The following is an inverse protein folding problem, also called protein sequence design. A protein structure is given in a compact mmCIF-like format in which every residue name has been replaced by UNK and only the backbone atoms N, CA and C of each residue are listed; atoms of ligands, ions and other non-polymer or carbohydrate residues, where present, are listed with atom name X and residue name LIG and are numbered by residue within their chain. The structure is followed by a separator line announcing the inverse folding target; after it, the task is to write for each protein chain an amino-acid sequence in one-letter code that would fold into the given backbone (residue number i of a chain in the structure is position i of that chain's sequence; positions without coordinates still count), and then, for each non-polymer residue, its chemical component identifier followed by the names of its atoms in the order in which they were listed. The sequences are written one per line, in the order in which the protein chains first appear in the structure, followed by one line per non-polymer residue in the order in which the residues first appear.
data_IF_038521951366
#
_entry.id   IF_038521951366
#
_cell.length_a   1.000
_cell.length_b   1.000
_cell.length_c   1.000
_cell.angle_alpha   90.00
_cell.angle_beta   90.00
_cell.angle_gamma   90.00
#
_symmetry.space_group_name_H-M   'P 1'
#
loop_
_entity.id
_entity.type
_entity.pdbx_description
1 polymer ?
#
# COMPACT_ATOMS: atom_id res chain seq x y z
N UNK A 1 -5.05 -18.22 19.19
CA UNK A 1 -5.07 -16.97 19.04
C UNK A 1 -5.17 -15.96 17.79
N UNK A 2 -6.26 -14.59 17.63
CA UNK A 2 -6.53 -13.83 16.41
C UNK A 2 -5.02 -13.52 16.03
N UNK A 3 -4.61 -13.81 14.91
CA UNK A 3 -3.38 -12.75 14.54
C UNK A 3 -3.56 -11.46 14.44
N UNK A 4 -2.23 -10.94 14.30
CA UNK A 4 -2.20 -9.37 14.27
C UNK A 4 -2.78 -9.23 12.27
N UNK A 5 -3.94 -8.04 12.37
CA UNK A 5 -4.18 -7.82 10.69
C UNK A 5 -3.39 -6.27 10.23
N UNK A 6 -3.08 -6.01 9.53
CA UNK A 6 -3.08 -5.19 8.67
C UNK A 6 -3.89 -4.47 7.57
N UNK A 7 -4.54 -3.88 7.83
CA UNK A 7 -5.40 -3.19 6.64
C UNK A 7 -4.80 -2.07 5.71
N UNK A 8 -5.54 -2.32 4.36
CA UNK A 8 -4.67 -0.82 3.52
C UNK A 8 -6.01 -0.32 2.83
N UNK A 9 -6.45 0.60 3.32
CA UNK A 9 -8.01 1.48 2.87
C UNK A 9 -7.55 2.49 1.94
N UNK A 10 -7.93 2.42 0.84
CA UNK A 10 -8.00 3.53 -0.44
C UNK A 10 -9.18 4.34 -0.58
N UNK A 11 -9.34 5.46 -0.46
CA UNK A 11 -10.13 6.31 -0.81
C UNK A 11 -10.20 7.72 -1.92
N UNK A 12 -10.98 7.25 -2.94
CA UNK A 12 -11.11 8.11 -4.28
C UNK A 12 -12.08 9.32 -3.87
N UNK A 13 -11.50 10.80 -4.22
CA UNK A 13 -12.38 11.88 -4.20
C UNK A 13 -12.20 12.27 -5.76
N UNK A 14 -13.63 12.69 -5.76
CA UNK A 14 -14.05 13.13 -7.19
C UNK A 14 -14.18 15.00 -7.06
N UNK A 15 -14.07 15.65 -8.35
CA UNK A 15 -14.38 16.98 -7.73
C UNK A 15 -12.71 17.69 -7.10
N UNK A 16 -12.75 19.03 -7.43
CA UNK A 16 -11.59 19.91 -6.96
C UNK A 16 -11.89 20.27 -5.47
N UNK A 17 -13.04 20.78 -5.21
CA UNK A 17 -13.38 21.12 -4.16
C UNK A 17 -13.04 20.05 -3.34
N UNK A 18 -13.40 18.89 -3.03
CA UNK A 18 -12.85 17.26 -2.21
C UNK A 18 -11.98 17.39 -2.45
N UNK A 19 -11.04 17.32 -3.61
CA UNK A 19 -9.36 17.32 -3.49
C UNK A 19 -8.84 17.85 -2.72
N UNK A 20 -9.15 19.40 -2.90
CA UNK A 20 -8.60 20.31 -1.74
C UNK A 20 -8.66 19.81 -0.28
N UNK A 21 -10.19 20.13 -0.52
CA UNK A 21 -10.73 19.61 1.08
C UNK A 21 -9.60 18.66 1.59
N UNK A 22 -9.61 17.77 1.11
CA UNK A 22 -8.69 15.78 1.96
C UNK A 22 -7.68 15.96 1.58
N UNK A 23 -6.71 16.93 0.71
CA UNK A 23 -5.17 17.34 0.27
C UNK A 23 -4.95 18.25 2.26
N UNK A 24 -5.72 19.31 2.79
CA UNK A 24 -6.15 19.29 3.95
C UNK A 24 -6.19 19.16 5.43
N UNK A 25 -7.17 17.86 5.19
CA UNK A 25 -7.39 16.86 5.48
C UNK A 25 -5.86 16.22 6.17
N UNK A 26 -4.98 15.84 5.44
CA UNK A 26 -4.49 15.02 5.54
C UNK A 26 -2.99 15.25 6.42
N UNK A 27 -3.16 16.24 6.82
CA UNK A 27 -2.29 17.31 8.04
C UNK A 27 -2.87 17.45 9.52
N UNK A 28 -4.72 17.35 9.13
CA UNK A 28 -5.52 17.71 10.35
C UNK A 28 -5.90 16.20 10.83
N UNK A 29 -5.67 15.34 10.70
CA UNK A 29 -6.33 13.64 10.51
C UNK A 29 -5.70 13.30 10.94
N UNK A 30 -4.11 13.28 10.94
CA UNK A 30 -3.06 12.43 11.75
C UNK A 30 -2.72 11.99 12.99
N UNK A 31 -3.33 13.04 14.26
CA UNK A 31 -3.60 13.30 15.40
C UNK A 31 -5.14 12.68 15.43
N UNK A 32 -6.22 12.67 15.17
CA UNK A 32 -6.87 11.82 15.41
C UNK A 32 -6.74 10.11 15.00
N UNK A 33 -5.62 10.22 13.16
CA UNK A 33 -5.86 8.61 13.38
C UNK A 33 -5.18 7.84 13.86
N UNK A 34 -4.00 8.50 14.61
CA UNK A 34 -2.67 8.24 16.11
C UNK A 34 -3.61 7.77 17.52
N UNK A 35 -4.79 8.43 17.60
CA UNK A 35 -6.16 8.07 18.47
C UNK A 35 -6.80 7.20 18.52
N UNK A 36 -6.80 6.62 17.77
CA UNK A 36 -7.97 5.93 17.37
C UNK A 36 -7.58 4.33 17.77
N UNK A 37 -8.11 3.82 18.37
CA UNK A 37 -8.17 2.59 19.49
C UNK A 37 -7.96 1.71 18.72
N UNK A 38 -7.08 1.45 19.71
CA UNK A 38 -6.50 -0.35 19.23
C UNK A 38 -5.68 -0.45 17.87
N UNK A 39 -5.49 0.99 17.23
CA UNK A 39 -4.15 1.33 16.34
C UNK A 39 -2.85 1.12 16.59
N UNK A 40 -2.44 -0.05 16.10
CA UNK A 40 -0.78 -0.04 16.43
C UNK A 40 0.30 0.99 14.97
N UNK A 41 0.66 0.38 14.65
CA UNK A 41 1.49 0.98 13.47
C UNK A 41 0.40 1.19 12.50
N UNK A 42 0.28 3.00 11.87
CA UNK A 42 -0.53 3.64 10.73
C UNK A 42 0.74 4.74 10.03
N UNK A 43 0.08 4.86 8.82
CA UNK A 43 0.38 5.66 7.65
C UNK A 43 -0.78 5.70 7.20
N UNK A 44 -0.46 7.29 6.99
CA UNK A 44 -1.22 8.06 6.00
C UNK A 44 -0.07 8.52 4.69
N UNK A 45 -1.38 8.27 3.71
CA UNK A 45 -0.22 8.75 2.42
C UNK A 45 -0.95 8.96 1.13
N UNK A 46 -0.42 9.52 0.59
CA UNK A 46 -0.88 10.17 -0.94
C UNK A 46 -0.40 9.29 -2.03
N UNK A 47 -1.04 9.70 -3.21
CA UNK A 47 -0.75 8.93 -4.25
C UNK A 47 -0.28 9.96 -5.75
N UNK A 48 0.56 8.95 -6.53
CA UNK A 48 0.92 9.25 -7.60
C UNK A 48 -0.13 9.42 -8.68
N UNK A 49 0.08 10.13 -9.60
CA UNK A 49 -0.64 9.85 -11.13
C UNK A 49 0.13 8.40 -11.75
N UNK A 50 -1.02 7.98 -12.97
CA UNK A 50 -1.13 6.91 -13.86
C UNK A 50 -0.90 5.86 -12.93
N UNK A 51 -0.63 4.81 -12.90
CA UNK A 51 -0.88 3.64 -11.74
C UNK A 51 -0.56 4.24 -9.90
N UNK A 52 -0.40 5.46 -9.95
CA UNK A 52 0.17 5.74 -8.38
C UNK A 52 1.26 6.30 -8.53
N UNK A 53 2.60 5.28 -9.68
CA UNK A 53 3.89 5.18 -9.42
C UNK A 53 4.42 6.15 -10.01
N UNK A 54 4.16 7.57 -10.60
CA UNK A 54 4.90 8.75 -10.98
C UNK A 54 4.96 9.68 -9.86
N UNK A 55 5.64 10.59 -10.11
CA UNK A 55 5.94 11.64 -8.60
C UNK A 55 5.30 12.56 -8.89
N UNK A 56 4.26 12.73 -9.87
CA UNK A 56 3.29 13.80 -9.96
C UNK A 56 2.15 13.64 -8.87
N UNK A 57 1.56 13.92 -7.85
CA UNK A 57 1.20 13.92 -6.44
C UNK A 57 -0.60 13.63 -7.31
N UNK A 58 -1.49 12.93 -7.22
CA UNK A 58 -2.85 12.83 -7.55
C UNK A 58 -3.53 13.11 -6.25
N UNK A 59 -4.25 14.21 -6.13
CA UNK A 59 -5.01 14.84 -5.29
C UNK A 59 -6.39 13.99 -4.91
N UNK A 60 -6.66 13.28 -5.82
CA UNK A 60 -7.68 12.38 -6.01
C UNK A 60 -7.55 11.24 -4.91
N UNK A 61 -6.73 10.09 -5.05
CA UNK A 61 -6.25 8.89 -4.21
C UNK A 61 -5.52 9.05 -2.96
N UNK A 62 -5.99 9.10 -1.83
CA UNK A 62 -5.44 8.92 -0.50
C UNK A 62 -5.49 7.67 0.38
N UNK A 63 -4.59 7.25 0.89
CA UNK A 63 -4.86 5.54 1.66
C UNK A 63 -4.50 5.89 3.06
N UNK A 64 -5.02 5.03 3.85
CA UNK A 64 -4.31 4.65 4.99
C UNK A 64 -4.37 3.23 5.38
N UNK A 65 -2.91 3.08 5.27
CA UNK A 65 -2.82 1.87 6.16
C UNK A 65 -2.55 1.28 7.69
N UNK A 66 -2.41 0.77 8.17
CA UNK A 66 -2.76 0.71 9.63
C UNK A 66 -2.76 -1.25 9.95
N UNK A 67 -2.54 -1.16 11.26
CA UNK A 67 -1.92 -2.66 11.82
C UNK A 67 -3.05 -2.36 13.11
N UNK A 68 -3.33 -3.64 13.70
CA UNK A 68 -4.83 -3.67 14.82
C UNK A 68 -4.64 -5.40 15.07
N UNK A 69 -4.81 -5.66 16.07
CA UNK A 69 -4.37 -6.79 17.02
C UNK A 69 -5.52 -8.14 16.24
N UNK A 70 -6.50 -7.70 15.93
CA UNK A 70 -7.07 -8.78 15.29
C UNK A 70 -7.91 -8.21 14.19
N UNK A 71 -8.15 -9.25 13.44
CA UNK A 71 -9.08 -9.24 11.74
C UNK A 71 -11.06 -8.37 12.14
N UNK A 72 -11.49 -8.97 13.74
CA UNK A 72 -12.50 -8.26 13.84
C UNK A 72 -12.18 -7.48 14.27
N UNK A 73 -11.62 -6.75 15.30
CA UNK A 73 -11.05 -4.96 15.24
C UNK A 73 -10.78 -4.69 14.39
N UNK A 74 -10.11 -5.02 13.34
CA UNK A 74 -9.70 -4.18 12.14
C UNK A 74 -10.93 -3.79 11.60
N UNK A 75 -12.22 -4.90 11.14
CA UNK A 75 -13.22 -4.52 10.87
C UNK A 75 -14.10 -3.56 11.66
N UNK A 76 -14.20 -3.57 12.58
CA UNK A 76 -14.91 -2.77 13.79
C UNK A 76 -14.22 -1.16 13.42
N UNK A 77 -13.19 -1.26 13.41
CA UNK A 77 -12.45 0.31 13.58
C UNK A 77 -12.56 0.91 11.93
N UNK A 78 -12.32 0.40 10.96
CA UNK A 78 -11.86 0.69 9.65
C UNK A 78 -13.71 1.51 9.26
N UNK A 79 -14.84 0.80 9.81
CA UNK A 79 -16.28 0.98 9.63
C UNK A 79 -16.65 2.29 10.43
N UNK A 80 -16.00 1.76 11.85
CA UNK A 80 -16.92 3.18 12.83
C UNK A 80 -15.86 4.37 12.77
N UNK A 81 -14.61 4.11 13.18
CA UNK A 81 -13.53 4.88 13.61
C UNK A 81 -13.45 6.64 13.01
N UNK A 82 -13.46 7.54 13.51
CA UNK A 82 -13.94 8.82 12.57
C UNK A 82 -13.19 9.24 12.15
N UNK A 83 -11.94 9.12 11.59
CA UNK A 83 -10.81 8.85 10.42
C UNK A 83 -12.06 8.87 9.36
N UNK A 84 -12.30 7.30 9.17
CA UNK A 84 -12.93 6.40 8.21
C UNK A 84 -14.30 6.81 7.80
N UNK A 85 -14.71 7.24 8.87
CA UNK A 85 -16.34 7.52 8.63
C UNK A 85 -16.15 9.16 8.32
N UNK A 86 -15.71 10.04 8.17
CA UNK A 86 -14.79 11.37 7.71
C UNK A 86 -14.78 11.36 6.05
N UNK A 87 -13.82 10.38 6.02
CA UNK A 87 -13.32 9.93 4.99
C UNK A 87 -14.43 9.68 3.78
N UNK A 88 -15.00 8.50 4.44
CA UNK A 88 -15.93 8.26 2.99
C UNK A 88 -16.98 8.73 3.27
N UNK A 89 -17.56 9.55 3.94
CA UNK A 89 -18.77 10.33 3.77
C UNK A 89 -18.67 11.41 2.74
N UNK A 90 -17.73 11.21 2.21
CA UNK A 90 -16.90 12.35 1.05
C UNK A 90 -16.50 11.74 -0.02
N UNK A 91 -15.86 10.50 0.01
CA UNK A 91 -15.28 9.45 -1.45
C UNK A 91 -16.23 9.01 -2.36
N UNK A 92 -15.60 9.50 -3.23
CA UNK A 92 -16.52 8.55 -4.56
C UNK A 92 -16.82 7.11 -4.20
N UNK A 93 -15.51 6.89 -3.71
CA UNK A 93 -15.16 5.14 -3.82
C UNK A 93 -14.38 5.39 -2.56
N UNK A 94 -14.34 4.27 -1.83
CA UNK A 94 -13.33 3.67 -1.03
C UNK A 94 -13.28 1.60 -0.94
N UNK A 95 -12.12 1.26 -0.64
CA UNK A 95 -12.08 0.04 -0.25
C UNK A 95 -11.12 -0.22 0.30
N UNK A 96 -10.72 -1.18 1.16
CA UNK A 96 -10.62 -1.56 2.44
C UNK A 96 -10.06 -3.01 2.05
N UNK A 97 -9.05 -3.43 2.19
CA UNK A 97 -8.08 -4.82 1.65
C UNK A 97 -7.37 -5.30 3.27
N UNK A 98 -8.12 -6.53 3.73
CA UNK A 98 -7.41 -6.88 5.12
C UNK A 98 -6.92 -7.95 5.10
N UNK A 99 -5.39 -8.23 5.55
CA UNK A 99 -4.68 -9.22 5.58
C UNK A 99 -3.92 -9.37 6.89
N UNK A 100 -3.31 -10.95 6.63
CA UNK A 100 -2.08 -11.12 7.89
C UNK A 100 -1.17 -11.22 6.83
N UNK A 101 0.41 -10.73 7.84
CA UNK A 101 1.71 -11.04 7.43
C UNK A 101 2.43 -12.19 7.33
N UNK A 102 2.77 -12.50 6.12
CA UNK A 102 3.58 -13.59 6.04
C UNK A 102 4.96 -13.58 6.47
N UNK A 103 5.52 -12.78 5.39
CA UNK A 103 6.63 -12.40 6.05
C UNK A 103 7.05 -10.90 5.96
N UNK A 104 8.02 -10.48 6.56
CA UNK A 104 8.76 -9.07 6.27
C UNK A 104 10.56 -8.89 6.48
N UNK A 105 10.88 -8.14 6.03
CA UNK A 105 11.96 -7.78 5.81
C UNK A 105 12.12 -6.53 5.66
N UNK A 106 13.22 -5.77 6.66
CA UNK A 106 13.57 -4.49 6.76
C UNK A 106 12.65 -3.42 7.56
N UNK A 107 12.70 -2.23 7.70
CA UNK A 107 12.03 -1.27 8.35
C UNK A 107 11.61 -0.56 7.74
N UNK A 108 10.28 0.74 8.47
CA UNK A 108 9.33 1.10 8.31
C UNK A 108 9.51 2.75 9.38
N UNK A 109 10.72 3.48 9.12
CA UNK A 109 10.83 4.91 9.86
C UNK A 109 11.50 4.22 11.11
N UNK A 110 12.28 3.44 10.85
CA UNK A 110 12.59 2.57 12.35
C UNK A 110 11.86 1.44 12.84
N UNK A 111 11.00 1.54 12.52
CA UNK A 111 10.10 0.06 12.79
C UNK A 111 10.06 -0.87 12.12
N UNK A 112 9.64 -2.06 13.08
CA UNK A 112 9.12 -3.14 12.06
C UNK A 112 7.91 -3.89 12.05
N UNK A 113 6.55 -2.87 11.73
CA UNK A 113 5.31 -2.96 11.60
C UNK A 113 4.42 -3.97 11.69
N UNK A 114 5.13 -5.14 10.84
CA UNK A 114 4.32 -6.22 10.46
C UNK A 114 4.59 -7.56 11.33
N UNK A 115 3.92 -8.53 12.00
CA UNK A 115 4.16 -9.44 12.54
C UNK A 115 4.08 -10.63 12.20
N UNK A 116 4.99 -11.58 11.30
CA UNK A 116 4.43 -12.65 10.57
C UNK A 116 3.31 -13.56 11.65
N UNK A 117 2.20 -14.43 11.10
CA UNK A 117 1.40 -15.05 11.49
C UNK A 117 2.47 -16.64 11.81
N UNK A 118 1.68 -16.90 12.65
CA UNK A 118 2.30 -18.07 12.89
C UNK A 118 1.16 -19.17 13.09
N UNK A 119 1.51 -20.86 12.46
CA UNK A 119 2.55 -21.44 12.86
C UNK A 119 3.09 -21.44 11.40
N UNK A 120 2.37 -20.90 10.41
CA UNK A 120 3.13 -21.51 8.23
C UNK A 120 2.83 -20.30 8.00
N UNK A 121 4.13 -19.24 7.76
CA UNK A 121 4.02 -17.56 6.91
C UNK A 121 3.80 -18.37 5.22
N UNK A 122 2.80 -19.53 4.92
CA UNK A 122 2.44 -20.09 3.46
C UNK A 122 1.01 -19.93 3.25
N UNK A 123 0.45 -19.25 2.24
CA UNK A 123 -0.43 -19.09 2.05
C UNK A 123 -1.72 -20.17 2.07
N UNK A 124 -3.19 -20.22 2.39
CA UNK A 124 -3.62 -21.58 3.11
C UNK A 124 -4.25 -21.33 1.39
N UNK A 125 -5.13 -22.31 0.97
CA UNK A 125 -5.29 -22.64 -0.22
C UNK A 125 -6.65 -21.30 -0.43
N UNK A 126 -6.97 -20.76 -1.64
CA UNK A 126 -8.00 -19.82 -1.89
C UNK A 126 -7.35 -18.32 -1.76
N UNK A 127 -6.16 -18.01 -0.50
CA UNK A 127 -5.86 -16.75 -0.46
C UNK A 127 -4.87 -16.40 -1.51
N UNK A 128 -5.18 -15.23 -1.76
CA UNK A 128 -4.25 -14.30 -2.42
C UNK A 128 -3.48 -13.80 -1.62
N UNK A 129 -2.34 -13.23 -2.79
CA UNK A 129 -0.72 -12.58 -2.04
C UNK A 129 -0.89 -11.45 -2.14
N UNK A 130 -0.83 -10.44 -1.36
CA UNK A 130 -0.42 -9.28 -1.29
C UNK A 130 1.30 -8.89 -1.04
N UNK A 131 1.52 -7.90 -1.39
CA UNK A 131 3.17 -7.62 -1.64
C UNK A 131 3.12 -5.77 -1.61
N UNK A 132 3.83 -5.75 -0.21
CA UNK A 132 4.63 -4.00 -0.17
C UNK A 132 5.71 -4.16 0.06
N UNK A 133 5.84 -3.11 -0.92
CA UNK A 133 7.19 -2.76 -0.88
C UNK A 133 7.66 -1.12 -0.43
N UNK A 134 8.49 -0.65 0.29
CA UNK A 134 8.70 0.61 0.63
C UNK A 134 9.97 0.65 0.85
N UNK A 135 10.10 2.53 -0.05
CA UNK A 135 11.79 2.48 0.01
C UNK A 135 11.81 4.27 0.19
N UNK A 136 12.96 4.59 0.78
CA UNK A 136 13.12 5.88 1.21
C UNK A 136 14.58 5.95 -0.05
N UNK A 137 14.01 6.68 -0.63
CA UNK A 137 15.00 7.10 -2.03
C UNK A 137 16.52 8.30 -1.59
N UNK A 138 17.53 8.04 -1.62
CA UNK A 138 18.71 9.22 -1.78
C UNK A 138 17.88 10.14 -2.24
N UNK A 139 18.24 11.79 -1.61
CA UNK A 139 17.77 12.88 -2.47
C UNK A 139 18.29 13.16 -3.57
N UNK A 140 19.64 13.07 -3.59
CA UNK A 140 21.07 12.89 -4.76
C UNK A 140 20.67 11.94 -5.54
N UNK A 141 19.55 10.90 -5.62
CA UNK A 141 19.54 9.66 -6.48
C UNK A 141 17.95 9.98 -7.21
N UNK A 142 17.34 10.61 -6.50
CA UNK A 142 15.68 10.74 -6.54
C UNK A 142 15.38 10.87 -8.30
N UNK A 143 16.27 11.71 -8.93
CA UNK A 143 16.08 11.48 -10.51
C UNK A 143 16.22 10.40 -11.13
N UNK A 144 17.24 10.04 -10.53
CA UNK A 144 18.05 8.62 -11.63
C UNK A 144 17.12 7.31 -11.27
N UNK A 145 16.28 7.71 -10.05
CA UNK A 145 14.89 6.03 -9.56
C UNK A 145 14.05 6.92 -10.34
N UNK A 146 13.32 8.16 -10.32
CA UNK A 146 12.43 8.45 -11.07
C UNK A 146 11.91 8.40 -12.62
N UNK A 147 13.32 8.06 -13.17
CA UNK A 147 13.62 8.23 -14.48
C UNK A 147 13.03 6.64 -15.04
N UNK A 148 13.06 5.75 -14.23
CA UNK A 148 12.91 4.01 -14.17
C UNK A 148 11.71 4.02 -14.16
N UNK A 149 10.73 4.93 -13.63
CA UNK A 149 9.16 4.11 -12.78
C UNK A 149 8.36 4.20 -14.66
N UNK A 150 8.23 5.07 -15.30
CA UNK A 150 7.50 4.34 -16.59
C UNK A 150 7.59 3.07 -16.84
N UNK A 151 8.87 2.66 -17.32
CA UNK A 151 8.94 1.46 -17.53
C UNK A 151 8.37 0.81 -17.03
N UNK A 152 8.61 0.56 -15.27
CA UNK A 152 7.63 -0.16 -14.74
C UNK A 152 6.43 -0.70 -14.41
N UNK A 153 5.80 0.78 -14.65
CA UNK A 153 4.84 1.37 -14.69
C UNK A 153 3.64 0.78 -16.00
N UNK A 154 4.38 0.46 -17.17
CA UNK A 154 3.84 -0.07 -18.27
C UNK A 154 3.99 -1.79 -18.51
N UNK A 155 5.24 -2.42 -17.72
CA UNK A 155 5.16 -3.47 -17.48
C UNK A 155 4.57 -4.36 -16.35
N UNK A 156 3.91 -3.64 -15.28
CA UNK A 156 3.02 -3.68 -14.27
C UNK A 156 1.17 -3.62 -15.19
N UNK A 157 0.89 -3.13 -15.87
CA UNK A 157 0.23 -2.25 -16.73
C UNK A 157 -0.26 -3.82 -17.58
N UNK A 158 0.73 -4.05 -18.10
CA UNK A 158 0.40 -5.30 -18.87
C UNK A 158 0.72 -6.89 -18.09
N UNK A 159 0.61 -7.31 -16.88
CA UNK A 159 0.69 -8.13 -15.88
C UNK A 159 -0.84 -8.58 -15.43
N UNK A 160 -1.33 -9.35 -16.51
CA UNK A 160 -3.00 -9.69 -16.56
C UNK A 160 -3.43 -10.62 -15.09
N UNK A 161 -1.99 -10.80 -14.24
CA UNK A 161 -2.28 -11.50 -13.06
C UNK A 161 -2.11 -10.62 -11.76
N UNK A 162 -2.48 -9.49 -11.85
CA UNK A 162 -2.36 -8.31 -11.13
C UNK A 162 -3.55 -7.92 -10.67
N UNK A 163 -4.54 -7.98 -9.27
CA UNK A 163 -5.76 -7.86 -9.29
C UNK A 163 -6.13 -6.69 -8.82
N UNK A 164 -5.06 -6.04 -8.08
CA UNK A 164 -5.21 -4.55 -7.78
C UNK A 164 -3.81 -4.14 -7.68
N UNK A 165 -3.29 -3.00 -8.09
CA UNK A 165 -2.34 -1.82 -7.50
C UNK A 165 -2.52 -0.61 -7.10
N UNK A 166 -1.10 -0.18 -6.01
CA UNK A 166 -1.29 1.42 -6.09
C UNK A 166 -0.12 1.45 -5.80
N UNK A 167 0.33 2.41 -6.32
CA UNK A 167 1.72 3.44 -5.78
C UNK A 167 1.52 4.54 -4.67
N UNK A 168 2.05 5.01 -3.40
CA UNK A 168 1.92 5.70 -2.75
C UNK A 168 2.77 6.09 -1.76
N UNK A 169 3.11 7.54 -0.76
CA UNK A 169 3.92 7.54 -0.49
C UNK A 169 3.38 9.06 0.54
N UNK A 170 4.44 8.62 1.86
CA UNK A 170 4.35 9.95 3.09
C UNK A 170 4.97 11.28 2.30
N UNK A 171 5.99 11.24 1.53
CA UNK A 171 6.78 12.07 1.67
C UNK A 171 6.98 12.21 -0.44
N UNK A 172 6.54 12.80 -1.17
CA UNK A 172 6.66 13.28 -2.50
C UNK A 172 8.26 13.21 -2.76
N UNK A 173 7.98 12.21 -3.81
CA UNK A 173 10.07 12.28 -4.58
C UNK A 173 10.84 11.24 -3.59
N UNK A 174 10.66 11.14 -2.09
CA UNK A 174 10.99 10.19 -1.20
C UNK A 174 10.96 9.36 -0.48
N UNK A 175 9.63 9.08 -0.10
CA UNK A 175 9.21 7.62 -0.19
C UNK A 175 8.59 7.13 -0.83
N UNK A 176 8.91 6.06 -1.08
CA UNK A 176 7.70 5.34 -2.26
C UNK A 176 7.76 4.01 -1.94
N UNK A 177 6.24 3.76 -1.87
CA UNK A 177 5.52 2.41 -1.45
C UNK A 177 4.50 2.16 -2.59
N UNK A 178 4.79 0.66 -2.74
CA UNK A 178 4.17 0.07 -4.10
C UNK A 178 2.95 -1.42 -3.50
N UNK A 179 2.07 -1.17 -3.75
CA UNK A 179 0.98 -2.52 -2.95
C UNK A 179 0.30 -3.18 -4.08
N UNK A 180 0.86 -4.44 -4.33
CA UNK A 180 0.09 -4.86 -5.19
C UNK A 180 -0.49 -6.20 -4.92
N UNK A 181 -1.73 -7.00 -5.28
CA UNK A 181 -2.61 -8.25 -4.84
C UNK A 181 -2.68 -9.51 -6.34
N UNK A 182 -2.22 -10.31 -6.20
CA UNK A 182 -1.60 -11.33 -6.82
C UNK A 182 -2.87 -12.44 -6.62
N UNK A 183 -2.83 -13.04 -7.78
CA UNK A 183 -3.91 -14.35 -7.77
C UNK A 183 -3.36 -15.49 -7.10
N UNK A 184 -1.94 -15.87 -7.62
CA UNK A 184 -0.93 -16.80 -7.25
C UNK A 184 0.46 -16.32 -6.82
N UNK A 185 1.22 -16.81 -6.00
CA UNK A 185 2.63 -16.36 -5.40
C UNK A 185 3.71 -16.43 -7.12
N UNK A 186 3.37 -17.43 -7.51
CA UNK A 186 4.08 -18.02 -9.01
C UNK A 186 4.01 -16.52 -9.63
N UNK A 187 2.66 -16.02 -10.19
CA UNK A 187 2.47 -14.81 -10.81
C UNK A 187 3.34 -14.04 -10.37
N UNK A 188 3.28 -13.83 -9.14
CA UNK A 188 4.08 -12.60 -8.70
C UNK A 188 5.75 -12.52 -8.92
N UNK A 189 6.21 -14.32 -8.52
CA UNK A 189 7.42 -14.27 -8.83
C UNK A 189 7.80 -14.10 -10.26
N UNK A 190 7.32 -14.69 -11.36
CA UNK A 190 7.25 -14.27 -12.61
C UNK A 190 7.72 -12.85 -12.90
N UNK A 191 6.94 -12.36 -12.45
CA UNK A 191 6.58 -10.89 -12.55
C UNK A 191 8.02 -10.22 -11.75
N UNK A 192 8.42 -10.42 -10.75
CA UNK A 192 9.64 -9.95 -10.09
C UNK A 192 10.72 -10.41 -10.73
N UNK A 193 10.83 -11.28 -11.24
CA UNK A 193 12.10 -12.45 -11.73
C UNK A 193 12.30 -12.24 -13.19
N UNK A 194 11.53 -11.59 -14.04
CA UNK A 194 11.15 -11.59 -15.64
C UNK A 194 12.40 -10.37 -15.73
N UNK A 195 13.16 -10.94 -17.04
CA UNK A 195 14.03 -10.19 -17.44
C UNK A 195 13.01 -8.84 -17.95
N UNK A 196 13.67 -7.81 -17.28
CA UNK A 196 12.95 -6.38 -17.49
C UNK A 196 13.15 -5.50 -17.01
N UNK A 197 12.27 -4.47 -17.08
CA UNK A 197 12.87 -3.06 -16.51
C UNK A 197 12.87 -2.97 -14.78
N UNK A 198 11.74 -4.06 -14.43
CA UNK A 198 11.58 -4.03 -12.98
C UNK A 198 12.81 -4.84 -12.47
N UNK A 199 13.22 -5.75 -12.81
CA UNK A 199 14.56 -6.56 -12.12
C UNK A 199 16.04 -5.99 -12.44
N UNK A 200 15.94 -4.86 -13.40
CA UNK A 200 17.23 -4.07 -13.38
C UNK A 200 17.39 -2.67 -12.91
N UNK A 201 15.59 -2.37 -12.90
CA UNK A 201 15.72 -1.04 -11.66
C UNK A 201 16.21 -1.64 -10.09
N UNK A 202 15.76 -2.64 -9.90
CA UNK A 202 15.71 -3.28 -8.51
C UNK A 202 17.09 -3.78 -8.25
N UNK A 203 17.98 -4.54 -9.25
CA UNK A 203 19.54 -4.81 -9.43
C UNK A 203 20.68 -3.08 -8.85
N UNK A 204 19.77 -2.48 -10.19
CA UNK A 204 20.42 -1.23 -9.86
C UNK A 204 20.11 -0.40 -8.37
N UNK A 205 19.19 -0.51 -8.17
CA UNK A 205 19.31 -0.07 -7.01
C UNK A 205 19.71 -0.33 -5.49
N UNK A 206 19.87 -1.51 -5.57
CA UNK A 206 20.74 -2.08 -4.43
C UNK A 206 21.97 -2.24 -4.60
N UNK A 207 22.31 -2.47 -5.76
CA UNK A 207 24.01 -2.32 -6.22
C UNK A 207 24.68 -0.56 -6.12
N UNK A 208 24.03 0.15 -6.14
CA UNK A 208 24.02 1.21 -6.38
C UNK A 208 23.86 2.27 -5.18
N UNK A 209 23.39 1.37 -4.04
CA UNK A 209 23.02 1.87 -2.62
C UNK A 209 22.06 3.29 -3.24
N UNK A 210 20.73 3.38 -3.87
CA UNK A 210 20.06 4.35 -3.73
C UNK A 210 18.66 4.45 -2.58
N UNK A 211 18.71 3.24 -1.82
CA UNK A 211 18.16 3.68 -0.72
C UNK A 211 18.39 4.02 0.82
N UNK A 212 18.04 4.78 1.27
CA UNK A 212 18.39 4.62 2.81
C UNK A 212 17.78 3.73 4.08
N UNK A 213 16.81 3.62 3.71
CA UNK A 213 15.68 2.60 4.40
C UNK A 213 14.90 1.77 3.51
N UNK A 214 14.37 0.60 3.65
CA UNK A 214 13.75 -0.50 2.95
C UNK A 214 13.02 -1.29 3.46
N UNK A 215 11.77 -1.41 3.41
CA UNK A 215 10.96 -2.47 3.98
C UNK A 215 10.27 -3.56 2.73
N UNK A 216 10.31 -4.53 3.16
CA UNK A 216 9.67 -5.89 1.99
C UNK A 216 8.47 -6.50 2.87
N UNK A 217 7.40 -6.41 2.37
CA UNK A 217 6.40 -7.44 3.38
C UNK A 217 5.25 -8.05 1.99
N UNK A 218 5.03 -9.35 2.32
CA UNK A 218 3.94 -10.29 1.72
C UNK A 218 3.36 -10.73 2.70
N UNK A 219 1.79 -11.00 2.66
CA UNK A 219 0.73 -11.13 2.64
C UNK A 219 -0.50 -11.82 2.50
N UNK A 220 -0.92 -12.31 3.53
CA UNK A 220 -2.16 -13.45 2.67
C UNK A 220 -3.26 -12.40 3.11
N UNK A 221 -4.06 -12.34 1.72
CA UNK A 221 -5.22 -11.44 1.53
C UNK A 221 -6.71 -12.56 2.44
N UNK A 222 -7.52 -11.78 3.37
CA UNK A 222 -8.22 -12.52 4.30
C UNK A 222 -9.49 -11.37 4.05
N UNK A 223 -9.73 -11.13 3.06
CA UNK A 223 -10.92 -10.53 2.95
C UNK A 223 -10.99 -8.71 2.39
N UNK A 224 -12.10 -8.50 1.76
CA UNK A 224 -11.73 -6.89 0.82
C UNK A 224 -13.29 -6.23 1.60
N UNK A 225 -13.36 -4.97 2.14
CA UNK A 225 -14.98 -4.51 1.67
C UNK A 225 -14.75 -3.22 0.61
N UNK A 226 -16.07 -2.84 0.79
CA UNK A 226 -16.24 -1.61 -0.02
C UNK A 226 -15.97 -1.75 -1.78
N UNK A 227 -15.63 -0.71 -2.52
CA UNK A 227 -15.34 -1.13 -3.50
C UNK A 227 -14.36 0.45 -4.17
N UNK A 228 -14.21 -0.49 -5.61
CA UNK A 228 -12.60 0.49 -6.28
C UNK A 228 -12.43 0.38 -8.06
N UNK A 229 -13.11 1.34 -8.50
CA UNK A 229 -13.12 1.49 -9.72
C UNK A 229 -14.24 0.75 -10.06
N UNK A 230 -15.35 1.47 -9.79
CA UNK A 230 -16.75 0.60 -9.69
C UNK A 230 -17.10 -1.06 -9.68
N UNK A 231 -16.39 -1.50 -9.04
CA UNK A 231 -16.51 -2.76 -8.60
C UNK A 231 -16.22 -3.30 -7.42
N UNK A 232 -16.76 -4.23 -6.68
CA UNK A 232 -15.93 -4.88 -5.59
C UNK A 232 -15.04 -5.54 -5.84
N UNK A 233 -13.81 -5.80 -4.96
CA UNK A 233 -12.90 -6.01 -5.23
C UNK A 233 -12.63 -7.74 -5.33
N UNK A 234 -13.56 -8.46 -4.86
CA UNK A 234 -13.99 -9.88 -5.03
C UNK A 234 -12.31 -10.60 -4.15
N UNK A 235 -11.95 -9.97 -2.96
CA UNK A 235 -11.38 -11.11 -2.15
C UNK A 235 -11.79 -11.17 -0.72
#
# INVERSE_FOLDING_TARGET
MAGECVTLTCFRFDGTLERVRQFGRMGLDRRPLARTPDIGFHRMMGTGTGLGFRPRPNFGVWTILAVWPSAEIAQERTESAPVWRRWRARAAEDATIFMETLTRRGEWGGEAPFTPREPAPALRQGEKLAVLTRATVKAARAGAFWSRVPAIEDALAEARDVRFHVGMGEVPWLHQVTFSVWDREEDMAAFAHAAGPHREAADDAFRRGWFTESLFARFAVIGSAGRWRGAALGF
#
